data_IF_776441850210
#
_entry.id   IF_776441850210
#
_cell.length_a   1.000
_cell.length_b   1.000
_cell.length_c   1.000
_cell.angle_alpha   90.00
_cell.angle_beta   90.00
_cell.angle_gamma   90.00
#
_symmetry.space_group_name_H-M   'P 1'
#
loop_
_entity.id
_entity.type
_entity.pdbx_description
1 polymer ?
#
# COMPACT_ATOMS: atom_id res chain seq x y z
N UNK A 1 8.34 15.72 1.47
CA UNK A 1 9.93 14.76 0.94
C UNK A 1 9.06 13.32 0.74
N UNK A 2 9.54 13.01 -0.62
CA UNK A 2 9.02 11.85 -1.01
C UNK A 2 9.65 10.59 -0.53
N UNK A 3 9.05 8.96 -0.77
CA UNK A 3 9.16 7.89 -0.28
C UNK A 3 9.16 7.57 -1.35
N UNK A 4 10.63 6.70 -1.64
CA UNK A 4 10.38 5.91 -2.79
C UNK A 4 10.57 4.29 -2.50
N UNK A 5 9.32 3.63 -3.48
CA UNK A 5 9.18 2.02 -3.19
C UNK A 5 9.83 1.52 -4.50
N UNK A 6 10.62 0.81 -3.98
CA UNK A 6 11.79 0.00 -4.62
C UNK A 6 11.18 -1.55 -4.78
N UNK A 7 11.27 -2.25 -5.75
CA UNK A 7 11.46 -3.93 -6.34
C UNK A 7 12.77 -4.54 -5.19
N UNK A 8 12.21 -5.92 -4.84
CA UNK A 8 12.79 -6.68 -3.55
C UNK A 8 13.78 -5.84 -2.80
N UNK A 9 14.60 -6.40 -2.19
CA UNK A 9 15.55 -5.92 -1.35
C UNK A 9 16.61 -4.96 -1.94
N UNK A 10 16.11 -3.83 -1.84
CA UNK A 10 17.27 -2.66 -2.64
C UNK A 10 16.68 -1.18 -2.51
N UNK A 11 17.94 0.06 -2.32
CA UNK A 11 17.42 1.15 -2.88
C UNK A 11 18.01 1.97 -3.39
N UNK A 12 18.46 1.48 -4.86
CA UNK A 12 18.60 1.55 -5.67
C UNK A 12 17.66 2.35 -6.28
N UNK A 13 18.34 3.75 -7.01
CA UNK A 13 16.88 4.44 -7.91
C UNK A 13 16.66 3.40 -9.26
N UNK A 14 17.43 2.24 -9.92
CA UNK A 14 17.20 1.69 -10.79
C UNK A 14 15.87 0.57 -11.25
N UNK A 15 15.53 0.59 -8.99
CA UNK A 15 14.56 -0.54 -8.82
C UNK A 15 13.24 0.30 -8.18
N UNK A 16 13.31 1.82 -8.83
CA UNK A 16 11.92 2.47 -8.17
C UNK A 16 10.55 2.15 -9.23
N UNK A 17 10.10 1.91 -8.44
CA UNK A 17 8.73 1.09 -9.11
C UNK A 17 7.56 2.31 -8.35
N UNK A 18 7.10 3.24 -7.49
CA UNK A 18 6.90 4.31 -6.89
C UNK A 18 7.20 5.22 -6.64
N UNK A 19 6.93 6.66 -6.14
CA UNK A 19 7.00 7.28 -5.32
C UNK A 19 5.66 8.05 -4.88
N UNK A 20 6.06 8.41 -3.72
CA UNK A 20 4.70 9.02 -2.42
C UNK A 20 4.89 9.65 -1.42
N UNK A 21 4.43 10.79 -1.95
CA UNK A 21 4.81 12.28 -1.16
C UNK A 21 3.65 12.58 0.30
N UNK A 22 2.71 11.37 0.26
CA UNK A 22 1.83 11.91 1.27
C UNK A 22 0.52 11.86 0.49
N UNK A 23 0.33 12.01 -0.28
CA UNK A 23 -0.61 12.17 -0.76
C UNK A 23 -1.11 11.37 -2.20
N UNK A 24 -0.02 11.78 -3.63
CA UNK A 24 0.00 11.35 -4.34
C UNK A 24 0.72 9.58 -4.64
N UNK A 25 0.68 9.09 -5.44
CA UNK A 25 1.18 7.67 -5.83
C UNK A 25 1.24 7.85 -7.22
N UNK A 26 3.31 8.14 -7.75
CA UNK A 26 3.48 8.36 -8.73
C UNK A 26 4.04 7.00 -9.66
N UNK A 27 3.88 7.26 -11.12
CA UNK A 27 5.17 6.30 -11.31
C UNK A 27 6.13 6.14 -11.86
N UNK A 28 7.02 5.17 -10.91
CA UNK A 28 8.72 5.28 -10.71
C UNK A 28 9.33 6.52 -9.90
N UNK A 29 10.00 6.80 -10.35
CA UNK A 29 10.84 8.66 -9.45
C UNK A 29 10.67 9.31 -10.47
N UNK A 30 9.65 9.90 -9.84
CA UNK A 30 8.11 11.38 -10.27
C UNK A 30 8.25 11.99 -9.20
N UNK A 31 7.53 13.42 -9.38
CA UNK A 31 6.91 14.21 -9.09
C UNK A 31 6.24 14.78 -9.96
N UNK A 32 6.10 14.30 -11.12
CA UNK A 32 5.22 15.09 -12.16
C UNK A 32 3.97 14.88 -12.02
N UNK A 33 2.92 15.76 -12.02
CA UNK A 33 1.36 15.45 -12.27
C UNK A 33 1.24 14.82 -13.44
N UNK A 34 1.50 14.65 -14.52
CA UNK A 34 1.78 13.26 -15.46
C UNK A 34 1.76 11.98 -14.89
N UNK A 35 2.25 11.87 -14.08
CA UNK A 35 2.78 10.55 -13.49
C UNK A 35 1.87 10.12 -12.41
N UNK A 36 0.92 10.67 -11.96
CA UNK A 36 0.34 10.62 -10.45
C UNK A 36 -0.71 9.34 -10.96
N UNK A 37 -0.39 8.14 -10.65
CA UNK A 37 -1.30 7.02 -10.44
C UNK A 37 -2.04 7.03 -9.38
N UNK A 38 -2.08 7.75 -8.10
CA UNK A 38 -3.39 7.26 -7.27
C UNK A 38 -3.04 8.49 -6.46
N UNK A 39 -4.72 8.91 -5.52
CA UNK A 39 -4.56 9.87 -4.74
C UNK A 39 -5.40 9.40 -3.60
N UNK A 40 -4.53 9.63 -2.38
CA UNK A 40 -4.64 8.89 -1.26
C UNK A 40 -4.86 10.26 0.32
N UNK A 41 -6.00 9.76 0.43
CA UNK A 41 -6.54 11.49 1.32
C UNK A 41 -6.82 10.81 3.17
N UNK A 42 -5.83 9.49 2.84
CA UNK A 42 -6.16 9.22 4.68
C UNK A 42 -7.34 7.77 4.83
N UNK A 43 -7.93 8.43 4.35
CA UNK A 43 -8.63 6.99 3.36
C UNK A 43 -9.47 6.34 2.72
N UNK A 44 -9.40 7.03 1.54
CA UNK A 44 -9.58 6.33 0.05
C UNK A 44 -8.78 6.63 -0.65
N UNK A 45 -8.72 5.75 -1.29
CA UNK A 45 -7.96 5.71 -2.34
C UNK A 45 -8.18 5.88 -3.51
N UNK A 46 -8.05 7.10 -4.77
CA UNK A 46 -9.04 7.07 -5.75
C UNK A 46 -8.20 6.90 -7.11
N UNK A 47 -8.48 6.72 -8.04
CA UNK A 47 -7.76 6.54 -9.48
C UNK A 47 -7.43 7.65 -9.80
N UNK A 48 -5.79 7.87 -10.23
CA UNK A 48 -5.50 8.87 -10.50
C UNK A 48 -5.61 10.58 -10.08
N UNK A 49 -5.15 11.47 -10.35
CA UNK A 49 -5.32 12.80 -10.02
C UNK A 49 -6.86 13.03 -9.61
N UNK A 50 -7.64 12.75 -8.05
CA UNK A 50 -9.16 12.99 -8.28
C UNK A 50 -8.91 12.97 -6.69
N UNK A 51 -10.12 13.57 -6.43
CA UNK A 51 -10.54 13.22 -5.16
C UNK A 51 -12.17 13.43 -5.12
N UNK A 52 -12.79 12.73 -6.57
CA UNK A 52 -14.19 12.60 -6.83
C UNK A 52 -14.81 11.11 -6.29
N UNK A 53 -15.72 11.39 -5.56
CA UNK A 53 -16.22 10.06 -4.85
C UNK A 53 -16.40 8.64 -5.92
N UNK A 54 -16.78 9.24 -7.53
CA UNK A 54 -16.75 8.43 -8.48
C UNK A 54 -15.33 7.69 -8.88
N UNK A 55 -14.42 8.06 -8.34
CA UNK A 55 -13.32 7.57 -8.31
C UNK A 55 -12.61 6.76 -7.17
N UNK A 56 -13.34 6.59 -6.33
CA UNK A 56 -12.75 6.11 -5.14
C UNK A 56 -12.53 4.50 -5.53
N UNK A 57 -11.39 4.17 -5.21
CA UNK A 57 -11.26 2.83 -5.45
C UNK A 57 -11.46 1.49 -4.22
N UNK A 58 -10.71 2.31 -3.24
CA UNK A 58 -10.79 1.66 -1.87
C UNK A 58 -11.23 2.57 -1.15
N UNK A 59 -11.27 1.96 0.66
CA UNK A 59 -11.39 2.41 1.50
C UNK A 59 -10.24 1.89 2.68
N UNK A 60 -9.79 2.37 3.03
CA UNK A 60 -8.97 2.09 4.69
C UNK A 60 -9.46 3.38 5.73
N UNK A 61 -9.73 2.18 6.91
CA UNK A 61 -10.36 2.86 8.21
C UNK A 61 -9.34 2.57 9.24
N UNK A 62 -7.87 2.20 8.72
CA UNK A 62 -6.86 2.00 9.64
C UNK A 62 -6.60 0.36 10.23
N UNK A 63 -7.77 -0.51 9.81
CA UNK A 63 -7.45 -1.81 10.29
C UNK A 63 -8.25 -2.66 9.41
N UNK A 64 -8.91 -2.19 8.54
CA UNK A 64 -9.40 -2.90 7.01
C UNK A 64 -9.37 -2.20 6.19
N UNK A 65 -9.27 -2.81 4.62
CA UNK A 65 -9.31 -2.04 3.92
C UNK A 65 -10.30 -2.79 3.14
N UNK A 66 -11.20 -1.90 2.13
CA UNK A 66 -12.75 -2.42 2.00
C UNK A 66 -12.64 -1.82 0.32
N UNK A 67 -13.22 -3.10 -0.48
CA UNK A 67 -13.87 -2.62 -1.96
C UNK A 67 -14.70 -1.15 -2.13
N UNK A 68 -13.98 -0.34 -3.30
CA UNK A 68 -15.09 0.85 -3.16
C UNK A 68 -15.05 1.97 -2.30
N UNK A 69 -16.13 2.65 -1.82
CA UNK A 69 -16.62 3.28 -1.08
C UNK A 69 -17.63 2.85 -0.02
N UNK A 70 -16.96 2.37 0.82
CA UNK A 70 -18.05 1.47 1.67
C UNK A 70 -17.05 1.15 3.65
N UNK A 71 -17.63 1.14 3.96
CA UNK A 71 -17.47 -0.03 5.30
C UNK A 71 -18.22 -1.09 5.93
N UNK A 72 -18.76 -1.84 4.63
CA UNK A 72 -19.50 -3.08 4.83
C UNK A 72 -18.86 -4.30 5.41
N UNK A 73 -19.23 -5.36 6.01
CA UNK A 73 -18.01 -6.34 6.36
C UNK A 73 -18.13 -7.08 5.14
N UNK A 74 -19.22 -6.97 4.34
CA UNK A 74 -19.07 -7.66 3.16
C UNK A 74 -18.19 -7.35 2.34
N UNK A 75 -17.58 -6.11 2.23
CA UNK A 75 -17.08 -5.59 1.41
C UNK A 75 -14.87 -5.66 1.91
N UNK A 76 -15.00 -5.86 3.08
CA UNK A 76 -13.26 -5.89 3.43
C UNK A 76 -12.45 -7.17 2.43
N UNK A 77 -11.35 -6.68 2.09
CA UNK A 77 -10.72 -7.32 1.62
C UNK A 77 -9.27 -8.17 2.34
N UNK A 78 -9.07 -6.94 3.02
CA UNK A 78 -7.60 -7.07 4.06
C UNK A 78 -7.99 -6.70 5.42
N UNK A 79 -6.99 -7.14 6.37
CA UNK A 79 -7.13 -6.97 7.50
C UNK A 79 -5.73 -6.64 8.07
N UNK A 80 -5.32 -5.44 8.30
CA UNK A 80 -3.86 -5.33 9.11
C UNK A 80 -3.95 -4.98 10.55
N UNK A 81 -3.08 -5.92 11.27
CA UNK A 81 -3.14 -5.72 12.74
C UNK A 81 -1.58 -5.05 13.18
N UNK A 82 -1.11 -4.27 12.45
CA UNK A 82 0.26 -3.15 13.00
C UNK A 82 1.34 -3.64 12.42
N UNK A 83 1.29 -5.09 11.58
CA UNK A 83 2.25 -5.96 11.34
C UNK A 83 2.15 -6.88 9.80
N UNK A 84 1.22 -7.63 9.90
CA UNK A 84 0.33 -8.58 9.27
C UNK A 84 -0.79 -8.13 8.35
N UNK A 85 -0.57 -8.49 7.39
CA UNK A 85 -1.93 -8.27 6.16
C UNK A 85 -2.33 -9.33 5.83
N UNK A 86 -3.76 -9.68 6.41
CA UNK A 86 -4.46 -11.04 6.18
C UNK A 86 -5.12 -10.77 5.16
N UNK A 87 -5.69 -11.91 4.72
CA UNK A 87 -6.85 -12.07 3.45
C UNK A 87 -8.00 -12.28 4.27
N UNK A 88 -9.02 -11.32 3.54
CA UNK A 88 -10.15 -10.77 3.83
C UNK A 88 -10.31 -10.21 5.71
N UNK A 89 -11.85 -10.89 6.41
CA UNK A 89 -11.46 -10.26 7.55
C UNK A 89 -11.37 -11.04 8.84
N UNK A 90 -9.88 -11.78 9.03
CA UNK A 90 -9.14 -12.36 9.76
C UNK A 90 -8.09 -11.94 10.06
N UNK A 91 -7.68 -12.58 11.69
CA UNK A 91 -6.43 -12.25 11.97
C UNK A 91 -5.87 -13.76 12.37
N UNK A 92 -6.08 -14.90 12.02
CA UNK A 92 -5.75 -16.08 11.93
C UNK A 92 -3.98 -16.04 11.45
N UNK A 93 -3.15 -16.64 11.71
CA UNK A 93 -1.98 -16.72 11.40
C UNK A 93 -1.76 -17.58 9.37
N UNK A 94 -3.14 -18.41 9.63
CA UNK A 94 -2.97 -19.16 8.37
C UNK A 94 -3.61 -17.87 7.17
N UNK A 95 -3.96 -17.01 7.12
CA UNK A 95 -4.18 -16.33 6.59
C UNK A 95 -3.39 -15.30 6.24
N UNK A 96 -2.58 -15.11 6.80
CA UNK A 96 -1.21 -13.70 6.53
C UNK A 96 -0.66 -13.64 5.61
N UNK A 97 -1.18 -13.05 4.75
CA UNK A 97 -0.20 -12.55 2.70
C UNK A 97 0.84 -12.22 2.99
N UNK A 98 1.41 -10.92 3.86
CA UNK A 98 1.97 -10.23 3.91
C UNK A 98 2.29 -9.56 5.41
N UNK A 99 3.99 -9.71 5.42
CA UNK A 99 4.13 -8.98 6.86
C UNK A 99 5.02 -7.57 6.01
N UNK A 100 4.54 -6.37 7.14
CA UNK A 100 5.71 -4.75 6.72
C UNK A 100 6.10 -4.76 8.15
N UNK A 101 7.42 -4.58 8.26
CA UNK A 101 8.19 -3.65 9.61
C UNK A 101 8.70 -2.79 9.23
N UNK A 102 7.96 -1.66 8.57
CA UNK A 102 8.33 -0.66 8.22
C UNK A 102 9.11 0.04 7.23
N UNK A 103 9.96 -1.07 7.23
CA UNK A 103 10.84 -0.89 5.85
C UNK A 103 10.60 -2.29 5.08
N UNK A 104 10.31 -2.90 4.88
CA UNK A 104 10.17 -4.44 3.65
C UNK A 104 9.12 -4.51 3.84
N UNK A 105 8.34 -5.45 2.71
CA UNK A 105 7.24 -6.21 2.52
C UNK A 105 7.94 -7.31 2.10
N UNK A 106 7.22 -8.56 3.08
CA UNK A 106 7.75 -10.13 2.88
C UNK A 106 6.32 -10.36 2.38
N UNK A 107 6.92 -11.36 1.96
CA UNK A 107 5.59 -12.24 1.84
C UNK A 107 5.33 -13.68 2.54
N UNK A 108 4.66 -13.74 2.83
CA UNK A 108 3.64 -14.70 3.81
C UNK A 108 4.07 -13.97 5.46
N UNK A 109 3.82 -15.24 6.16
CA UNK A 109 4.36 -14.49 7.42
C UNK A 109 6.18 -14.57 7.63
N UNK A 110 6.55 -14.15 7.46
CA UNK A 110 8.08 -14.28 7.19
C UNK A 110 9.10 -12.48 7.52
N UNK A 111 9.86 -12.77 8.07
CA UNK A 111 11.33 -11.66 8.33
C UNK A 111 12.72 -12.19 7.76
N UNK A 112 12.56 -13.04 6.70
CA UNK A 112 13.85 -13.50 6.08
C UNK A 112 13.78 -12.79 4.47
N UNK A 113 15.09 -12.10 4.65
CA UNK A 113 15.56 -11.19 3.42
C UNK A 113 15.24 -12.34 2.45
N UNK A 114 14.98 -13.61 2.14
CA UNK A 114 14.85 -14.48 1.26
C UNK A 114 13.56 -13.51 -0.03
N UNK A 115 12.14 -13.38 1.12
CA UNK A 115 11.42 -13.49 1.30
C UNK A 115 10.74 -11.74 1.10
N UNK A 116 12.20 -11.14 0.50
CA UNK A 116 11.63 -9.14 0.81
C UNK A 116 10.86 -9.03 -0.84
N UNK A 117 9.44 -8.46 -0.91
CA UNK A 117 9.15 -8.04 -2.31
C UNK A 117 9.36 -6.84 -2.46
N UNK A 118 9.04 -5.97 -1.34
CA UNK A 118 9.54 -4.50 -1.21
C UNK A 118 10.41 -3.78 -0.37
N UNK A 119 10.88 -2.97 -1.01
CA UNK A 119 11.68 -1.81 0.34
C UNK A 119 11.30 -0.43 0.16
N UNK A 120 10.92 -0.20 0.87
CA UNK A 120 10.02 1.28 1.09
C UNK A 120 11.41 2.12 1.92
N UNK A 121 12.02 3.26 1.00
CA UNK A 121 12.66 4.29 1.53
C UNK A 121 12.09 5.21 2.03
N UNK A 122 11.87 5.97 3.54
CA UNK A 122 11.04 6.93 3.93
C UNK A 122 9.69 6.26 4.55
N UNK A 123 8.86 6.69 4.80
CA UNK A 123 7.85 6.80 5.13
C UNK A 123 6.48 6.78 4.58
N UNK A 124 5.48 5.50 4.56
CA UNK A 124 4.77 5.48 3.96
C UNK A 124 3.30 5.08 4.92
N UNK A 125 2.25 5.43 4.50
CA UNK A 125 0.81 5.08 5.25
C UNK A 125 0.51 3.47 4.26
N UNK A 126 0.23 2.68 5.26
CA UNK A 126 0.17 1.27 4.81
C UNK A 126 -1.32 1.36 4.34
N UNK A 127 -2.36 2.50 4.20
CA UNK A 127 -3.26 2.70 3.20
C UNK A 127 -3.27 2.41 1.90
N UNK A 128 -2.06 2.62 1.67
CA UNK A 128 -1.67 2.97 -0.10
C UNK A 128 -0.85 1.28 -0.53
N UNK A 129 -1.22 0.45 0.41
CA UNK A 129 -0.80 -1.01 0.41
C UNK A 129 -1.18 -1.60 -0.95
N UNK A 130 -2.45 -1.37 -1.14
CA UNK A 130 -3.41 -2.13 -2.09
C UNK A 130 -2.95 -1.73 -3.47
N UNK A 131 -2.17 -0.53 -3.73
CA UNK A 131 -1.90 -0.06 -5.23
C UNK A 131 -0.40 -0.34 -5.28
N UNK A 132 0.29 -0.25 -4.48
CA UNK A 132 1.81 -0.60 -4.59
C UNK A 132 2.35 -2.36 -4.77
N UNK A 133 1.46 -2.91 -3.99
CA UNK A 133 1.75 -4.53 -4.40
C UNK A 133 1.01 -5.43 -5.20
#
# INVERSE_FOLDING_TARGET
MSTTIHKGQSTSSSTILFSFDGKYVYRGQSSSSSNILFTFDGKYIYKGQSTSSSNILYTFDGKYFYKGQSSSSSNILYTFDGKHIFNGQSTSSSNILYTFDGKYFYKGESTSSSNILLTVNGHISIGIFLVIL
#
